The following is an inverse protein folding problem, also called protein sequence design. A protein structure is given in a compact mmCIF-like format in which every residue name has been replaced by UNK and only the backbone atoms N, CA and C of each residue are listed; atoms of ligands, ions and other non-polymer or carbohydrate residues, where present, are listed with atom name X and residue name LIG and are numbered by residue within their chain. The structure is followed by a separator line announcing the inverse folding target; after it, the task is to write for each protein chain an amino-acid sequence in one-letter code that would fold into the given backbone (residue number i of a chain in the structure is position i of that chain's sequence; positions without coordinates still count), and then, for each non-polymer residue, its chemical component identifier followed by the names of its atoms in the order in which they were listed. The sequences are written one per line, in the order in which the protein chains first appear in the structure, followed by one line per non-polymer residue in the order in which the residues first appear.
data_IF_728443766856
#
_entry.id   IF_728443766856
#
_cell.length_a   1.000
_cell.length_b   1.000
_cell.length_c   1.000
_cell.angle_alpha   90.00
_cell.angle_beta   90.00
_cell.angle_gamma   90.00
#
_symmetry.space_group_name_H-M   'P 1'
#
loop_
_entity.id
_entity.type
_entity.pdbx_description
1 polymer ?
#
# COMPACT_ATOMS: atom_id res chain seq x y z
N UNK A 1 -2.36 -5.53 26.14
CA UNK A 1 -3.03 -5.96 25.54
C UNK A 1 -2.95 -7.14 24.87
N UNK A 2 -4.76 -8.07 25.75
CA UNK A 2 -4.85 -9.14 24.94
C UNK A 2 -5.15 -9.20 23.77
N UNK A 3 -4.22 -9.84 23.09
CA UNK A 3 -5.01 -9.74 21.24
C UNK A 3 -6.37 -10.42 20.89
N UNK A 4 -6.97 -10.40 20.45
CA UNK A 4 -8.39 -11.58 20.22
C UNK A 4 -7.96 -11.97 18.96
N UNK A 5 -8.08 -12.97 18.74
CA UNK A 5 -8.05 -13.96 17.92
C UNK A 5 -9.72 -14.01 17.03
N UNK A 6 -9.73 -13.47 15.74
CA UNK A 6 -10.81 -13.71 15.17
C UNK A 6 -10.48 -13.29 13.57
N UNK A 7 -10.04 -12.01 13.37
CA UNK A 7 -9.93 -11.23 11.96
C UNK A 7 -9.16 -11.83 10.90
N UNK A 8 -9.64 -12.94 10.02
CA UNK A 8 -9.04 -13.05 8.97
C UNK A 8 -8.16 -12.25 7.88
N UNK A 9 -6.97 -11.58 8.41
CA UNK A 9 -6.31 -11.07 7.56
C UNK A 9 -5.31 -11.31 6.90
N UNK A 10 -5.82 -11.46 5.85
CA UNK A 10 -4.76 -12.50 4.38
C UNK A 10 -4.38 -14.12 4.79
N UNK A 11 -5.08 -14.73 4.24
CA UNK A 11 -4.82 -15.80 3.92
C UNK A 11 -5.82 -17.04 3.04
N UNK A 12 -4.57 -17.54 2.34
CA UNK A 12 -4.54 -18.19 0.84
C UNK A 12 -4.00 -17.44 -0.43
N UNK A 13 -3.40 -16.76 -0.54
CA UNK A 13 -2.77 -16.28 -1.97
C UNK A 13 -2.03 -16.86 -2.75
N UNK A 14 -1.93 -16.94 -4.27
CA UNK A 14 -1.05 -17.63 -4.83
C UNK A 14 -0.08 -16.64 -5.49
N UNK A 15 1.10 -17.25 -5.95
CA UNK A 15 2.23 -16.63 -6.82
C UNK A 15 1.43 -16.46 -7.82
N UNK A 16 1.26 -15.60 -8.34
CA UNK A 16 1.07 -14.50 -9.47
C UNK A 16 2.25 -13.60 -9.83
N UNK A 17 3.11 -14.08 -10.58
CA UNK A 17 4.35 -13.35 -11.47
C UNK A 17 4.49 -12.59 -12.00
N UNK A 18 3.42 -12.27 -13.36
CA UNK A 18 3.23 -11.63 -14.21
C UNK A 18 1.70 -10.82 -14.15
N UNK A 19 0.67 -11.00 -13.35
CA UNK A 19 -0.77 -10.67 -13.35
C UNK A 19 -0.79 -9.30 -13.57
N UNK A 20 -0.57 -8.88 -12.26
CA UNK A 20 -0.09 -7.38 -11.74
C UNK A 20 0.99 -6.52 -11.83
N UNK A 21 1.60 -5.91 -13.19
CA UNK A 21 2.66 -5.75 -13.54
C UNK A 21 2.38 -3.66 -12.96
N UNK A 22 1.41 -3.59 -12.45
CA UNK A 22 1.40 -2.46 -11.93
C UNK A 22 1.97 -2.32 -10.12
N UNK A 23 1.88 -3.47 -9.35
CA UNK A 23 2.19 -3.68 -8.61
C UNK A 23 3.71 -3.39 -8.22
N UNK A 24 4.00 -2.74 -6.95
CA UNK A 24 5.55 -2.19 -6.73
C UNK A 24 5.63 -2.03 -5.47
N UNK A 25 7.40 -2.43 -5.24
CA UNK A 25 7.84 -2.22 -3.72
C UNK A 25 8.53 -1.05 -4.15
N UNK A 26 8.31 -0.84 -2.41
CA UNK A 26 9.16 0.44 -2.01
C UNK A 26 9.56 0.38 -1.01
N UNK A 27 10.87 0.96 -1.43
CA UNK A 27 12.42 0.39 -0.38
C UNK A 27 13.34 1.37 0.16
N UNK A 28 13.61 1.20 1.16
CA UNK A 28 15.52 2.23 1.07
C UNK A 28 16.22 1.86 0.44
N UNK A 29 16.88 3.12 0.03
CA UNK A 29 18.31 2.95 -1.09
C UNK A 29 19.17 3.00 0.45
N UNK A 30 20.25 1.43 0.23
CA UNK A 30 21.32 1.70 1.21
C UNK A 30 20.85 0.29 2.26
N UNK A 31 20.11 -0.10 2.27
CA UNK A 31 19.38 -1.08 3.56
C UNK A 31 18.65 -1.85 3.03
N UNK A 32 18.27 -3.81 3.34
CA UNK A 32 17.59 -4.49 2.71
C UNK A 32 15.72 -4.22 3.32
N UNK A 33 15.43 -2.70 4.01
CA UNK A 33 14.62 -2.55 4.31
C UNK A 33 13.22 -2.66 3.60
N UNK A 34 12.61 -3.27 3.34
CA UNK A 34 11.17 -3.06 2.92
C UNK A 34 9.96 -2.09 3.30
N UNK A 35 10.06 -1.12 2.79
CA UNK A 35 9.01 -0.17 3.47
C UNK A 35 7.28 -0.94 3.04
N UNK A 36 6.89 -0.58 1.89
CA UNK A 36 5.89 -0.94 1.64
C UNK A 36 5.85 -1.58 0.34
N UNK A 37 4.36 -1.44 -0.24
CA UNK A 37 3.93 -1.94 -1.65
C UNK A 37 2.90 -0.52 -1.99
N UNK A 38 3.35 -0.02 -3.47
CA UNK A 38 2.31 0.70 -3.99
C UNK A 38 2.33 0.44 -5.57
N UNK A 39 1.22 0.96 -6.04
CA UNK A 39 0.42 1.01 -7.43
C UNK A 39 0.88 2.29 -8.38
N UNK A 40 1.52 1.44 -9.63
CA UNK A 40 2.11 2.32 -10.42
C UNK A 40 0.51 2.96 -11.53
N UNK A 41 0.37 4.21 -11.06
CA UNK A 41 -0.75 4.75 -11.87
C UNK A 41 -1.07 5.73 -12.89
N UNK A 42 0.77 5.77 -13.40
CA UNK A 42 1.40 6.29 -14.62
C UNK A 42 2.62 6.10 -14.71
N UNK A 43 3.07 6.07 -15.80
CA UNK A 43 4.34 5.88 -16.25
C UNK A 43 5.57 6.65 -15.20
N UNK A 44 5.23 7.62 -14.26
CA UNK A 44 6.27 8.52 -13.60
C UNK A 44 5.51 8.24 -11.90
N UNK A 45 3.99 7.63 -12.11
CA UNK A 45 3.70 7.99 -10.90
C UNK A 45 3.45 7.09 -10.37
N UNK A 46 3.73 6.40 -8.79
CA UNK A 46 3.22 5.32 -7.95
C UNK A 46 2.68 6.02 -6.96
N UNK A 47 0.81 5.59 -6.68
CA UNK A 47 -0.31 5.48 -5.39
C UNK A 47 0.27 4.72 -4.42
N UNK A 48 0.35 5.38 -2.63
CA UNK A 48 1.07 4.06 -1.85
C UNK A 48 0.14 4.88 -0.65
N UNK A 49 0.01 4.28 0.25
CA UNK A 49 0.18 4.94 1.78
C UNK A 49 0.50 5.90 2.23
N UNK A 50 0.05 6.98 2.63
CA UNK A 50 0.68 8.18 3.64
C UNK A 50 2.05 7.65 4.52
N UNK A 51 1.33 7.15 5.53
CA UNK A 51 2.20 6.10 6.51
C UNK A 51 3.59 5.15 6.14
N UNK A 52 3.39 5.04 4.72
CA UNK A 52 4.51 4.39 4.10
C UNK A 52 5.64 5.45 3.76
N UNK A 53 5.28 6.86 3.99
CA UNK A 53 6.21 7.56 3.58
C UNK A 53 6.53 8.41 5.10
N UNK A 54 5.59 8.57 5.91
CA UNK A 54 5.96 9.18 7.17
C UNK A 54 5.93 8.36 8.61
N UNK A 55 7.61 8.55 8.75
CA UNK A 55 7.47 7.60 10.17
C UNK A 55 7.28 8.85 11.46
N UNK A 56 7.25 7.90 12.32
CA UNK A 56 7.13 8.29 13.86
C UNK A 56 8.17 8.03 14.53
N UNK A 57 9.11 7.77 14.07
CA UNK A 57 10.52 7.09 14.61
C UNK A 57 11.66 8.42 14.06
N UNK A 58 11.82 8.76 15.92
CA UNK A 58 12.70 9.26 15.69
C UNK A 58 12.55 11.27 15.86
N UNK A 59 11.88 11.44 17.40
CA UNK A 59 12.02 12.86 17.82
C UNK A 59 10.63 13.48 17.81
N UNK A 60 9.46 13.05 17.31
CA UNK A 60 8.34 13.69 17.64
C UNK A 60 7.38 14.85 16.37
N UNK A 61 8.47 14.71 15.34
CA UNK A 61 8.61 15.95 13.93
C UNK A 61 8.10 14.19 13.36
N UNK A 62 7.16 14.41 12.02
CA UNK A 62 6.98 13.79 10.81
C UNK A 62 8.59 13.71 9.93
N UNK A 63 8.82 13.29 9.80
CA UNK A 63 10.07 12.74 9.49
C UNK A 63 9.66 12.26 8.02
N UNK A 64 9.77 13.09 6.57
CA UNK A 64 9.48 12.04 5.90
C UNK A 64 11.03 11.57 5.58
N UNK A 65 10.60 9.98 5.23
CA UNK A 65 12.15 9.37 4.35
C UNK A 65 12.72 10.57 3.37
N UNK A 66 13.77 10.71 3.28
CA UNK A 66 14.67 11.69 2.84
C UNK A 66 14.32 11.02 1.25
N UNK A 67 14.49 12.14 0.71
CA UNK A 67 13.90 11.72 -0.96
C UNK A 67 14.90 10.90 -1.82
N UNK A 68 16.24 11.36 -1.56
CA UNK A 68 17.60 10.31 -1.76
C UNK A 68 17.30 9.51 -1.65
N UNK A 69 16.91 8.81 -0.47
CA UNK A 69 17.26 7.25 0.35
C UNK A 69 15.75 6.22 -0.14
N UNK A 70 15.10 6.79 -0.90
CA UNK A 70 13.71 5.96 -1.38
C UNK A 70 13.77 5.50 -3.10
N UNK A 71 13.29 4.30 -3.37
CA UNK A 71 13.41 3.75 -4.26
C UNK A 71 12.39 3.00 -4.83
N UNK A 72 11.97 2.60 -5.99
CA UNK A 72 10.85 1.60 -6.41
C UNK A 72 10.95 0.24 -6.77
N UNK A 73 11.06 -0.86 -6.32
CA UNK A 73 11.10 -2.15 -8.03
C UNK A 73 9.89 -2.07 -8.40
N UNK A 74 10.13 -2.07 -9.71
CA UNK A 74 8.59 -2.45 -11.10
C UNK A 74 9.10 -3.40 -12.13
N UNK A 75 8.08 -4.06 -12.56
CA UNK A 75 8.59 -4.80 -13.31
C UNK A 75 8.99 -6.44 -13.10
N UNK A 76 9.10 -6.62 -11.71
CA UNK A 76 9.33 -8.26 -10.93
C UNK A 76 8.20 -8.35 -9.37
N UNK A 77 8.19 -9.51 -9.82
CA UNK A 77 7.53 -10.40 -8.67
C UNK A 77 8.22 -11.30 -8.12
N UNK A 78 9.45 -11.19 -7.99
CA UNK A 78 10.33 -12.10 -6.92
C UNK A 78 11.11 -11.05 -6.42
N UNK A 79 11.82 -11.16 -5.13
CA UNK A 79 12.36 -10.26 -4.34
C UNK A 79 13.39 -9.87 -4.36
N UNK A 80 14.28 -10.75 -5.03
CA UNK A 80 15.70 -10.79 -5.69
C UNK A 80 15.74 -10.71 -6.73
N UNK A 81 15.16 -10.62 -7.67
CA UNK A 81 14.94 -11.17 -9.29
C UNK A 81 15.59 -9.86 -9.86
N UNK A 82 16.82 -10.11 -10.52
CA UNK A 82 17.87 -9.36 -11.01
C UNK A 82 17.14 -8.58 -12.68
N UNK A 83 15.86 -8.76 -12.97
CA UNK A 83 15.06 -8.47 -13.83
C UNK A 83 14.50 -7.12 -13.30
N UNK A 84 14.20 -6.69 -11.84
CA UNK A 84 13.50 -5.56 -11.43
C UNK A 84 14.25 -4.62 -11.73
N UNK A 85 13.67 -3.77 -11.87
CA UNK A 85 14.28 -2.35 -12.59
C UNK A 85 13.51 -1.55 -11.13
N UNK A 86 14.92 -0.81 -10.45
CA UNK A 86 15.23 -0.15 -9.48
C UNK A 86 15.25 1.40 -9.99
N UNK A 87 14.04 2.07 -9.61
CA UNK A 87 13.93 3.65 -9.97
C UNK A 87 13.34 4.36 -8.71
N UNK A 88 15.02 5.33 -8.49
CA UNK A 88 14.60 6.47 -7.79
C UNK A 88 13.23 7.06 -7.33
N UNK A 89 12.75 7.87 -6.42
CA UNK A 89 11.46 8.48 -5.98
C UNK A 89 12.62 9.63 -5.94
N UNK A 90 11.90 11.19 -6.78
CA UNK A 90 11.98 12.24 -6.84
C UNK A 90 11.55 13.28 -6.05
N UNK A 91 10.14 12.82 -5.69
CA UNK A 91 9.59 13.59 -4.87
C UNK A 91 8.12 12.73 -4.34
N UNK A 92 8.00 12.81 -3.05
CA UNK A 92 6.96 12.33 -2.66
C UNK A 92 5.86 13.69 -2.53
N UNK A 93 4.37 13.23 -2.38
CA UNK A 93 3.45 14.21 -1.90
C UNK A 93 2.50 13.24 -1.48
N UNK A 94 2.09 13.87 -0.06
CA UNK A 94 1.44 13.16 0.85
C UNK A 94 0.00 14.06 0.39
N UNK A 95 -0.79 13.29 1.15
CA UNK A 95 -2.49 13.78 1.22
C UNK A 95 -2.21 14.81 2.64
N UNK A 96 -2.80 16.68 1.90
CA UNK A 96 -2.49 17.26 2.93
C UNK A 96 -3.46 17.11 4.14
N UNK A 97 -4.45 16.66 4.21
CA UNK A 97 -5.04 16.13 5.32
C UNK A 97 -4.45 14.93 6.10
N UNK A 98 -3.82 14.14 5.67
CA UNK A 98 -2.67 13.39 6.77
C UNK A 98 -2.33 13.48 7.76
N UNK A 99 -2.71 13.01 9.03
CA UNK A 99 -1.96 13.47 10.45
C UNK A 99 -1.89 11.96 11.04
N UNK A 100 -0.79 11.77 11.30
CA UNK A 100 -0.66 10.84 12.12
C UNK A 100 -1.41 10.78 13.85
N UNK A 101 -1.65 11.73 14.07
CA UNK A 101 -2.52 12.23 15.29
C UNK A 101 -3.12 13.34 15.41
N UNK A 102 -4.82 13.44 15.37
CA UNK A 102 -5.99 14.19 15.39
C UNK A 102 -6.16 14.20 17.28
N UNK A 103 -5.72 15.36 17.38
CA UNK A 103 -6.10 15.37 19.27
C UNK A 103 -6.60 14.65 20.17
N UNK A 104 -4.70 14.38 20.27
CA UNK A 104 -4.00 13.40 21.34
C UNK A 104 -4.39 11.76 21.12
N UNK A 105 -3.11 11.61 21.54
CA UNK A 105 -2.67 10.04 21.48
C UNK A 105 -3.50 8.98 20.77
N UNK A 106 -4.80 9.36 20.12
CA UNK A 106 -5.10 8.62 19.09
C UNK A 106 -5.08 8.77 17.68
N UNK A 107 -4.03 7.44 16.96
CA UNK A 107 -3.64 7.61 15.43
C UNK A 107 -4.62 7.45 14.74
N UNK A 108 -5.01 8.62 13.77
CA UNK A 108 -5.42 8.95 12.84
C UNK A 108 -5.18 8.57 11.56
N UNK A 109 -5.51 7.34 10.96
CA UNK A 109 -5.16 7.58 9.68
C UNK A 109 -6.45 7.31 8.46
N UNK A 110 -6.61 8.84 8.64
CA UNK A 110 -7.62 9.17 7.78
C UNK A 110 -6.64 10.01 6.38
N UNK A 111 -7.45 9.62 5.56
CA UNK A 111 -6.45 10.37 4.16
C UNK A 111 -5.06 9.93 4.30
N UNK A 112 -4.91 8.38 4.36
CA UNK A 112 -3.48 7.71 4.37
C UNK A 112 -3.50 7.67 2.84
N UNK A 113 -3.31 8.62 2.39
CA UNK A 113 -2.54 8.60 0.41
C UNK A 113 -1.76 9.08 -0.09
N UNK A 114 -0.60 8.62 -0.27
CA UNK A 114 0.56 9.60 -1.30
C UNK A 114 0.59 9.31 -2.74
N UNK A 115 1.52 10.11 -3.44
CA UNK A 115 2.25 9.63 -4.31
C UNK A 115 3.25 10.41 -4.67
N UNK A 116 4.25 8.84 -5.05
CA UNK A 116 5.50 9.10 -5.03
C UNK A 116 5.71 9.39 -7.06
N UNK A 117 6.84 10.65 -6.94
CA UNK A 117 7.17 10.90 -8.25
C UNK A 117 8.48 10.17 -8.34
N UNK A 118 8.71 9.08 -9.61
CA UNK A 118 9.79 8.16 -10.17
C UNK A 118 10.54 9.55 -11.01
N UNK A 119 11.85 8.91 -10.77
CA UNK A 119 13.55 9.65 -11.68
C UNK A 119 12.98 9.75 -12.96
N UNK A 120 12.55 8.22 -13.12
CA UNK A 120 12.18 8.17 -14.65
C UNK A 120 11.35 7.21 -15.30
N UNK A 121 11.06 6.93 -16.67
CA UNK A 121 9.83 6.26 -16.95
C UNK A 121 9.99 4.90 -16.72
N UNK A 122 9.05 4.25 -16.00
CA UNK A 122 9.17 2.88 -15.53
C UNK A 122 9.31 1.79 -16.63
N UNK A 123 8.17 2.47 -17.94
CA UNK A 123 8.42 1.61 -19.45
C UNK A 123 7.44 0.55 -18.76
N UNK A 124 6.03 0.90 -17.99
CA UNK A 124 5.23 -0.50 -18.20
C UNK A 124 4.31 0.46 -18.76
N UNK A 125 3.29 -0.19 -19.18
CA UNK A 125 2.51 0.40 -19.95
C UNK A 125 1.10 0.44 -18.76
N UNK A 126 0.74 1.92 -18.49
CA UNK A 126 0.11 2.33 -17.57
C UNK A 126 -1.45 2.14 -17.85
N UNK A 127 -1.87 1.90 -19.11
CA UNK A 127 -2.97 1.75 -19.51
C UNK A 127 -3.61 0.71 -19.17
N UNK A 128 -3.18 -0.26 -18.36
CA UNK A 128 -4.08 -1.33 -17.66
C UNK A 128 -4.62 -0.84 -16.53
N UNK A 129 -4.75 0.29 -16.23
CA UNK A 129 -5.62 0.88 -14.94
C UNK A 129 -7.13 1.42 -15.52
N UNK A 130 -8.01 0.44 -14.97
CA UNK A 130 -8.72 1.24 -15.23
C UNK A 130 -9.40 2.50 -15.02
N UNK A 131 -9.18 3.86 -15.22
CA UNK A 131 -10.08 4.69 -15.51
C UNK A 131 -11.53 4.84 -14.91
N UNK A 132 -11.29 5.38 -13.94
CA UNK A 132 -13.15 5.22 -13.43
C UNK A 132 -13.69 6.89 -13.46
N UNK A 133 -14.25 6.94 -14.52
CA UNK A 133 -14.74 8.46 -14.32
C UNK A 133 -16.07 8.43 -12.95
N UNK A 134 -16.16 9.68 -12.87
CA UNK A 134 -16.81 10.00 -11.48
C UNK A 134 -17.05 9.02 -10.72
N UNK A 135 -15.52 9.50 -9.68
CA UNK A 135 -15.63 9.59 -8.16
C UNK A 135 -16.74 10.34 -7.29
N UNK A 136 -17.70 10.32 -7.51
CA UNK A 136 -19.08 11.01 -7.21
C UNK A 136 -19.30 10.02 -6.00
N UNK A 137 -19.33 8.82 -5.74
CA UNK A 137 -19.80 7.08 -4.87
C UNK A 137 -20.29 6.33 -5.98
N UNK A 138 -20.73 6.27 -7.17
CA UNK A 138 -21.42 5.41 -8.00
C UNK A 138 -20.67 4.71 -8.52
N UNK A 139 -19.03 4.41 -8.63
CA UNK A 139 -18.58 3.60 -8.97
C UNK A 139 -18.45 2.30 -8.05
N UNK A 140 -19.09 2.16 -7.16
CA UNK A 140 -19.20 1.56 -5.82
C UNK A 140 -18.87 -0.04 -6.41
N UNK A 141 -17.90 -0.59 -5.97
CA UNK A 141 -18.06 -2.18 -5.75
C UNK A 141 -19.59 -2.75 -5.48
N UNK A 142 -20.30 -3.68 -5.72
CA UNK A 142 -21.05 -3.89 -4.97
C UNK A 142 -20.82 -4.73 -3.41
N UNK A 143 -21.31 -4.96 -2.44
CA UNK A 143 -21.03 -5.90 -1.08
C UNK A 143 -21.21 -7.27 -2.01
N UNK A 144 -19.95 -8.15 -0.95
CA UNK A 144 -19.66 -9.36 -2.07
C UNK A 144 -18.92 -9.48 -3.17
N UNK A 145 -18.69 -8.29 -3.94
CA UNK A 145 -18.15 -8.51 -5.26
C UNK A 145 -16.76 -8.90 -4.68
N UNK A 146 -16.41 -9.90 -5.53
CA UNK A 146 -14.68 -10.28 -5.32
C UNK A 146 -14.26 -9.11 -5.98
N UNK A 147 -12.78 -9.10 -5.18
CA UNK A 147 -11.49 -8.00 -5.41
C UNK A 147 -10.55 -8.59 -5.18
N UNK A 148 -9.55 -8.23 -5.94
CA UNK A 148 -8.28 -9.28 -5.58
C UNK A 148 -7.22 -8.18 -5.60
N UNK A 149 -6.83 -8.30 -4.09
CA UNK A 149 -5.40 -7.96 -3.71
C UNK A 149 -3.96 -8.77 -3.91
N UNK A 150 -3.09 -7.39 -4.41
CA UNK A 150 -1.88 -8.25 -4.79
C UNK A 150 -0.76 -7.25 -4.10
N UNK A 151 0.44 -8.09 -3.42
CA UNK A 151 1.23 -7.20 -2.88
C UNK A 151 2.47 -8.53 -2.46
N UNK A 152 3.33 -7.16 -1.77
CA UNK A 152 4.62 -8.23 -1.07
C UNK A 152 3.95 -8.10 0.62
N UNK A 153 2.98 -7.62 1.18
CA UNK A 153 2.44 -7.43 2.47
C UNK A 153 2.91 -8.93 3.07
N UNK A 154 2.39 -9.14 4.79
CA UNK A 154 2.70 -10.24 5.49
C UNK A 154 1.48 -10.81 5.03
N UNK A 155 1.84 -12.45 4.67
CA UNK A 155 1.07 -13.24 4.52
C UNK A 155 0.68 -13.97 5.52
N UNK A 156 1.00 -13.45 7.24
CA UNK A 156 0.24 -14.18 8.18
C UNK A 156 0.33 -12.98 9.78
N UNK A 157 -0.64 -12.39 9.68
CA UNK A 157 -0.72 -11.26 10.89
C UNK A 157 -0.30 -11.32 11.70
N UNK A 158 -0.12 -12.82 12.19
CA UNK A 158 0.57 -13.00 13.87
C UNK A 158 2.04 -13.36 13.53
N UNK A 159 2.93 -13.22 12.74
CA UNK A 159 3.83 -13.55 12.16
C UNK A 159 4.55 -12.56 11.00
N UNK A 160 5.51 -11.74 11.90
CA UNK A 160 6.01 -10.58 10.81
C UNK A 160 7.52 -10.94 9.91
N UNK A 161 7.54 -11.97 10.57
CA UNK A 161 8.90 -12.48 9.64
C UNK A 161 7.94 -13.49 7.82
N UNK A 162 6.60 -13.56 7.93
CA UNK A 162 5.78 -13.68 7.30
C UNK A 162 5.78 -13.13 5.85
N UNK A 163 6.97 -12.48 5.36
CA UNK A 163 6.89 -11.51 4.46
C UNK A 163 7.35 -12.13 2.75
N UNK A 164 6.52 -12.07 2.22
CA UNK A 164 6.85 -13.06 1.10
C UNK A 164 8.33 -12.68 0.55
N UNK A 165 8.40 -13.66 -0.16
CA UNK A 165 10.17 -13.41 -1.29
C UNK A 165 9.21 -12.90 -2.90
N UNK A 166 7.67 -13.67 -2.86
CA UNK A 166 7.50 -13.73 -4.10
C UNK A 166 5.55 -12.43 -4.06
N UNK A 167 5.17 -12.04 -5.07
CA UNK A 167 4.70 -11.23 -5.52
C UNK A 167 3.03 -12.18 -5.34
N UNK A 168 2.30 -12.04 -3.70
CA UNK A 168 1.36 -12.59 -3.29
C UNK A 168 0.22 -12.15 -4.15
N UNK A 169 -1.29 -12.77 -4.58
CA UNK A 169 -2.78 -12.30 -4.49
C UNK A 169 -3.16 -13.00 -4.13
N UNK A 170 -4.28 -12.53 -3.43
CA UNK A 170 -5.65 -12.98 -2.86
C UNK A 170 -7.21 -12.54 -3.42
N UNK A 171 -7.70 -12.81 -3.75
CA UNK A 171 -9.22 -12.67 -3.90
C UNK A 171 -10.26 -12.74 -2.94
N UNK A 172 -10.92 -11.89 -2.35
CA UNK A 172 -11.57 -11.68 -0.91
C UNK A 172 -12.89 -10.97 -1.26
N UNK A 173 -14.08 -11.03 -0.73
CA UNK A 173 -15.52 -10.63 -1.31
C UNK A 173 -15.21 -9.33 -0.40
N UNK A 174 -15.92 -8.06 -0.91
CA UNK A 174 -16.15 -6.61 -0.19
C UNK A 174 -17.26 -7.02 0.50
N UNK A 175 -17.03 -6.74 1.87
CA UNK A 175 -17.38 -6.13 3.21
C UNK A 175 -18.25 -5.36 2.94
N UNK A 176 -19.83 -5.53 3.80
CA UNK A 176 -20.40 -4.01 3.64
C UNK A 176 -19.78 -3.56 4.68
N UNK A 177 -19.71 -1.86 4.52
CA UNK A 177 -19.97 -1.06 5.83
C UNK A 177 -20.13 -1.20 7.27
N UNK A 178 -21.49 -1.50 7.06
CA UNK A 178 -22.09 -1.89 8.30
C UNK A 178 -21.11 -3.00 9.48
N UNK A 179 -20.99 -4.34 8.27
CA UNK A 179 -20.07 -5.21 8.81
C UNK A 179 -19.04 -4.74 9.72
N UNK A 180 -17.94 -3.99 8.27
CA UNK A 180 -16.75 -3.56 8.75
C UNK A 180 -16.50 -2.63 10.09
N UNK A 181 -17.88 -1.61 10.17
CA UNK A 181 -18.23 -1.14 11.63
C UNK A 181 -18.74 -1.82 12.63
N UNK A 182 -19.16 -2.72 12.96
CA UNK A 182 -19.48 -3.85 14.01
C UNK A 182 -18.39 -4.61 13.72
N UNK A 183 -17.53 -4.62 13.30
CA UNK A 183 -16.15 -5.47 13.63
C UNK A 183 -14.71 -4.53 13.69
N UNK A 184 -15.30 -2.93 13.86
CA UNK A 184 -14.43 -2.05 14.41
C UNK A 184 -15.15 -1.10 15.10
N UNK A 185 -15.65 -1.19 15.90
CA UNK A 185 -16.80 -0.37 16.65
C UNK A 185 -16.29 1.10 17.09
N UNK A 186 -14.43 1.25 17.75
CA UNK A 186 -13.68 2.41 17.87
C UNK A 186 -13.45 2.88 16.56
N UNK A 187 -14.07 2.66 15.23
CA UNK A 187 -13.73 3.15 13.83
C UNK A 187 -14.58 4.56 14.18
N UNK A 188 -13.96 6.26 13.90
CA UNK A 188 -14.79 7.13 13.80
C UNK A 188 -14.43 6.99 12.08
N UNK A 189 -15.55 8.07 11.90
CA UNK A 189 -15.55 8.06 10.03
C UNK A 189 -15.27 9.47 10.25
N UNK A 190 -14.14 9.93 9.31
CA UNK A 190 -14.14 11.60 8.53
C UNK A 190 -15.29 11.85 7.52
N UNK A 191 -15.78 12.70 7.50
CA UNK A 191 -16.86 13.04 6.68
C UNK A 191 -16.45 14.09 5.97
#
# INVERSE_FOLDING_TARGET
WPRREGLQRIIGGSEELSAYPWVVRIYKIGGESYLCSGSLISSHFVMTAAHCIINEAMTGWLSMEPLGSTAVHVGCSEWLSPTCRSINVTRAVVHPCYTLYANGDQPDDHDDIALLELEHDAGFPTEMLPYVDNLNGTADLADSDTVTLAGFGLTNASDPSSIPLNLMAVSVPKASRAACEAANPTYVEYG
#
